data_IF_714242502841
#
_entry.id   IF_714242502841
#
_cell.length_a   1.000
_cell.length_b   1.000
_cell.length_c   1.000
_cell.angle_alpha   90.00
_cell.angle_beta   90.00
_cell.angle_gamma   90.00
#
_symmetry.space_group_name_H-M   'P 1'
#
loop_
_entity.id
_entity.type
_entity.pdbx_description
1 polymer ?
#
# COMPACT_ATOMS: atom_id res chain seq x y z
N UNK A 1 -11.57 4.23 -3.98
CA UNK A 1 -9.70 4.30 -3.24
C UNK A 1 -9.93 5.58 -1.94
N UNK A 2 -11.12 7.05 -2.27
CA UNK A 2 -10.74 7.44 -1.00
C UNK A 2 -11.83 7.07 0.58
N UNK A 3 -12.16 5.95 0.63
CA UNK A 3 -13.10 5.14 1.62
C UNK A 3 -12.04 4.40 2.65
N UNK A 4 -11.05 4.30 2.37
CA UNK A 4 -9.85 3.45 3.07
C UNK A 4 -9.10 4.55 4.15
N UNK A 5 -8.77 5.31 3.74
CA UNK A 5 -7.91 6.07 4.50
C UNK A 5 -8.45 7.10 5.40
N UNK A 6 -9.92 7.86 5.07
CA UNK A 6 -10.65 8.62 5.95
C UNK A 6 -11.00 7.75 7.46
N UNK A 7 -11.17 6.56 7.19
CA UNK A 7 -10.93 5.90 8.70
C UNK A 7 -9.43 5.69 9.23
N UNK A 8 -8.71 6.04 8.80
CA UNK A 8 -6.82 6.12 9.77
C UNK A 8 -6.16 4.54 9.38
N UNK A 9 -7.01 4.07 7.95
CA UNK A 9 -6.11 3.34 7.51
C UNK A 9 -4.65 3.54 7.42
N UNK A 10 -3.64 2.52 7.96
CA UNK A 10 -2.19 3.21 7.88
C UNK A 10 -1.71 2.43 6.32
N UNK A 11 -0.96 3.44 6.07
CA UNK A 11 -0.44 3.47 4.36
C UNK A 11 0.34 2.16 4.40
N UNK A 12 1.08 2.13 5.08
CA UNK A 12 1.91 1.07 5.74
C UNK A 12 1.67 -0.47 6.16
N UNK A 13 0.28 -0.62 6.19
CA UNK A 13 -0.45 -1.93 6.59
C UNK A 13 0.20 -2.71 5.94
N UNK A 14 1.01 -4.02 7.40
CA UNK A 14 1.51 -5.42 6.14
C UNK A 14 0.18 -6.07 6.59
N UNK A 15 0.07 -7.41 5.55
CA UNK A 15 -0.73 -8.16 5.72
C UNK A 15 -0.08 -9.66 6.37
N UNK A 16 0.37 -9.75 7.60
CA UNK A 16 1.34 -10.85 8.25
C UNK A 16 0.98 -11.88 7.75
N UNK A 17 -0.20 -12.12 7.34
CA UNK A 17 -0.68 -13.80 6.45
C UNK A 17 -0.22 -13.83 5.09
N UNK A 18 0.16 -12.78 4.66
CA UNK A 18 0.43 -13.01 2.84
C UNK A 18 1.47 -12.26 3.00
N UNK A 19 2.68 -12.61 3.00
CA UNK A 19 4.16 -12.26 2.67
C UNK A 19 4.15 -10.62 3.00
N UNK A 20 3.59 -10.50 3.94
CA UNK A 20 3.65 -8.74 4.31
C UNK A 20 3.32 -7.74 4.07
N UNK A 21 2.38 -8.32 2.92
CA UNK A 21 2.22 -7.35 1.98
C UNK A 21 1.48 -5.85 2.23
N UNK A 22 1.91 -4.94 1.80
CA UNK A 22 1.79 -3.97 1.55
C UNK A 22 0.64 -3.18 0.73
N UNK A 23 0.00 -1.57 0.69
CA UNK A 23 -1.02 -1.55 -0.20
C UNK A 23 -0.08 -1.01 -1.52
N UNK A 24 1.20 -0.97 -1.36
CA UNK A 24 1.76 -1.10 -2.57
C UNK A 24 2.18 -2.11 -3.25
N UNK A 25 2.54 -2.92 -2.32
CA UNK A 25 2.51 -4.22 -3.01
C UNK A 25 1.62 -4.45 -3.90
N UNK A 26 0.23 -4.40 -3.31
CA UNK A 26 -0.72 -4.70 -4.02
C UNK A 26 -1.35 -3.92 -5.32
N UNK A 27 -1.35 -2.52 -5.29
CA UNK A 27 -0.86 -1.57 -6.51
C UNK A 27 -0.04 -1.92 -7.51
N UNK A 28 1.20 -2.24 -7.25
CA UNK A 28 2.37 -2.68 -8.20
C UNK A 28 1.74 -3.73 -8.43
N UNK A 29 1.38 -5.24 -8.36
CA UNK A 29 1.16 -6.18 -8.87
C UNK A 29 -0.55 -6.35 -9.53
N UNK A 30 -0.81 -5.07 -9.02
CA UNK A 30 -2.37 -4.93 -9.88
C UNK A 30 -1.82 -4.03 -11.22
N UNK A 31 -0.84 -3.26 -11.24
CA UNK A 31 -0.55 -2.70 -12.71
C UNK A 31 -1.36 -1.19 -12.27
N UNK A 32 -1.61 -0.41 -11.06
CA UNK A 32 -2.54 0.35 -10.82
C UNK A 32 -1.55 1.86 -10.11
N UNK A 33 -0.87 2.32 -11.20
CA UNK A 33 0.16 3.37 -11.43
C UNK A 33 -0.67 4.53 -10.60
N UNK A 34 -1.93 5.09 -11.07
CA UNK A 34 -2.90 6.00 -10.16
C UNK A 34 -2.47 5.62 -8.20
N UNK A 35 -2.91 4.20 -8.37
CA UNK A 35 -2.58 4.02 -6.63
C UNK A 35 -1.51 4.26 -6.38
N UNK A 36 -0.40 3.82 -6.89
CA UNK A 36 1.23 3.61 -6.72
C UNK A 36 1.57 5.24 -6.34
N UNK A 37 1.30 5.99 -7.32
CA UNK A 37 1.24 7.34 -7.12
C UNK A 37 0.78 7.93 -6.00
N UNK A 38 -0.57 7.54 -5.98
CA UNK A 38 -1.15 8.59 -4.53
C UNK A 38 -0.49 7.63 -3.14
N UNK A 39 0.17 6.26 -3.22
CA UNK A 39 0.61 6.00 -2.03
C UNK A 39 1.60 6.76 -1.79
N UNK A 40 2.77 6.34 -2.48
CA UNK A 40 3.95 7.66 -2.91
C UNK A 40 3.84 8.83 -2.20
N UNK A 41 2.84 9.50 -2.89
CA UNK A 41 2.37 10.80 -2.61
C UNK A 41 1.95 11.37 -0.51
N UNK A 42 1.34 10.26 -0.24
CA UNK A 42 0.57 9.66 1.37
C UNK A 42 1.72 9.35 1.95
N UNK A 43 3.17 9.14 1.30
CA UNK A 43 4.45 8.59 2.47
C UNK A 43 4.25 7.20 2.33
N UNK A 44 3.95 6.47 1.72
CA UNK A 44 4.09 4.73 1.25
C UNK A 44 5.55 4.43 1.53
N UNK A 45 6.09 3.76 2.43
CA UNK A 45 7.14 3.06 2.71
C UNK A 45 7.71 2.11 1.11
N UNK A 46 8.39 2.71 0.21
CA UNK A 46 8.93 1.88 -1.12
C UNK A 46 9.49 0.44 -0.89
N UNK A 47 10.79 1.11 0.39
CA UNK A 47 11.66 -0.16 0.79
C UNK A 47 10.82 -1.35 1.88
N UNK A 48 9.65 -1.32 1.63
CA UNK A 48 8.81 -2.33 2.30
C UNK A 48 9.26 -3.64 1.87
N UNK A 49 9.89 -4.46 2.09
CA UNK A 49 10.15 -6.36 1.95
C UNK A 49 8.70 -7.08 2.57
N UNK A 50 8.71 -8.11 1.85
CA UNK A 50 8.04 -9.21 1.86
C UNK A 50 9.23 -10.43 2.54
N UNK A 51 8.83 -11.23 3.06
CA UNK A 51 8.96 -12.36 3.71
C UNK A 51 9.34 -13.64 3.19
#
# INVERSE_FOLDING_TARGET
>A
MRSALSNGADINWQHSNVYNWTPLHKAAMWNRSDAVQWLLENGATVDSRDV
#
